data_IF_159162691421
#
_entry.id   IF_159162691421
#
_cell.length_a   1.000
_cell.length_b   1.000
_cell.length_c   1.000
_cell.angle_alpha   90.00
_cell.angle_beta   90.00
_cell.angle_gamma   90.00
#
_symmetry.space_group_name_H-M   'P 1'
#
loop_
_entity.id
_entity.type
_entity.pdbx_description
1 polymer ?
#
# COMPACT_ATOMS: atom_id res chain seq x y z
N UNK A 1 1.59 -67.29 63.71
CA UNK A 1 -0.09 -67.08 62.98
C UNK A 1 -0.38 -65.59 62.54
N UNK A 2 -0.99 -65.70 61.47
CA UNK A 2 -0.85 -64.69 60.61
C UNK A 2 -0.10 -63.51 60.66
N UNK A 3 0.14 -62.88 59.34
CA UNK A 3 -0.57 -62.84 58.38
C UNK A 3 0.55 -61.66 57.28
N UNK A 4 0.80 -61.75 56.13
CA UNK A 4 1.50 -60.89 55.35
C UNK A 4 1.05 -59.42 54.92
N UNK A 5 1.47 -58.94 54.53
CA UNK A 5 1.00 -57.54 53.43
C UNK A 5 2.13 -57.22 52.84
N UNK A 6 2.52 -57.25 51.56
CA UNK A 6 3.23 -56.81 50.04
C UNK A 6 3.53 -55.29 50.60
N UNK A 7 4.55 -54.36 50.81
CA UNK A 7 5.29 -53.34 50.55
C UNK A 7 6.47 -53.43 50.03
N UNK A 8 6.80 -53.50 49.82
CA UNK A 8 8.73 -53.18 49.40
C UNK A 8 8.94 -51.90 48.36
N UNK A 9 9.51 -50.77 49.15
CA UNK A 9 10.25 -49.79 47.97
C UNK A 9 11.34 -50.36 47.57
N UNK A 10 11.71 -49.67 46.37
CA UNK A 10 13.09 -49.60 45.36
C UNK A 10 13.05 -48.10 45.17
N UNK A 11 14.43 -47.91 45.42
CA UNK A 11 15.32 -46.56 45.04
C UNK A 11 14.93 -46.40 43.20
N UNK A 12 14.61 -45.74 42.98
CA UNK A 12 14.56 -44.90 41.75
C UNK A 12 16.15 -44.50 41.16
N UNK A 13 16.74 -45.07 40.21
CA UNK A 13 17.55 -44.26 39.78
C UNK A 13 17.23 -44.25 38.22
N UNK A 14 18.12 -42.33 38.23
CA UNK A 14 17.66 -42.27 36.51
C UNK A 14 18.63 -42.32 35.96
N UNK A 15 18.43 -43.36 35.18
CA UNK A 15 19.38 -43.32 33.73
C UNK A 15 18.80 -42.38 32.77
N UNK A 16 19.59 -41.98 32.65
CA UNK A 16 20.13 -40.83 31.38
C UNK A 16 19.94 -41.61 30.07
N UNK A 17 18.72 -41.25 29.18
CA UNK A 17 18.86 -41.86 28.00
C UNK A 17 19.36 -40.28 26.71
N UNK A 18 20.68 -40.31 26.49
CA UNK A 18 20.15 -39.32 25.24
C UNK A 18 19.80 -39.91 24.10
N UNK A 19 18.18 -39.25 23.94
CA UNK A 19 17.67 -38.99 22.75
C UNK A 19 18.21 -38.02 21.65
N UNK A 20 18.81 -38.81 20.05
CA UNK A 20 19.92 -38.02 19.65
C UNK A 20 18.91 -37.14 19.03
N UNK A 21 18.95 -35.74 18.52
CA UNK A 21 18.68 -34.95 17.87
C UNK A 21 18.59 -35.15 16.38
N UNK A 22 17.27 -35.93 16.33
CA UNK A 22 16.58 -35.90 14.59
C UNK A 22 16.63 -34.44 14.44
N UNK A 23 17.63 -34.17 13.20
CA UNK A 23 17.54 -33.04 12.15
C UNK A 23 16.02 -32.53 11.66
N UNK A 24 15.27 -32.05 12.20
CA UNK A 24 14.01 -31.68 11.58
C UNK A 24 14.15 -31.72 10.15
N UNK A 25 13.39 -32.04 8.93
CA UNK A 25 13.49 -32.14 7.82
C UNK A 25 13.35 -30.67 7.37
N UNK A 26 14.29 -30.14 6.80
CA UNK A 26 13.74 -28.84 5.73
C UNK A 26 12.68 -28.15 5.40
N UNK A 27 11.63 -27.74 6.01
CA UNK A 27 10.38 -26.87 5.44
C UNK A 27 10.26 -27.40 4.22
N UNK A 28 9.49 -27.97 4.21
CA UNK A 28 8.40 -28.40 2.56
C UNK A 28 8.61 -27.03 2.09
N UNK A 29 8.81 -26.28 0.77
CA UNK A 29 8.31 -25.53 0.00
C UNK A 29 6.78 -25.64 0.25
N UNK A 30 6.11 -24.31 0.27
CA UNK A 30 4.52 -24.14 0.35
C UNK A 30 4.77 -24.16 -0.77
N UNK A 31 3.49 -25.33 -1.35
CA UNK A 31 2.92 -25.46 -2.86
C UNK A 31 2.07 -23.51 -2.65
N UNK A 32 2.27 -23.27 -3.86
CA UNK A 32 1.87 -21.96 -3.68
C UNK A 32 0.30 -21.64 -3.79
N UNK A 33 0.20 -20.87 -3.08
CA UNK A 33 -1.36 -20.18 -2.93
C UNK A 33 -1.41 -19.48 -4.43
N UNK A 34 -1.64 -19.93 -5.30
CA UNK A 34 -1.82 -19.07 -6.60
C UNK A 34 -3.46 -18.30 -6.49
N UNK A 35 -2.97 -17.24 -6.57
CA UNK A 35 -4.63 -16.77 -7.04
C UNK A 35 -4.48 -17.35 -9.28
N UNK A 36 -5.63 -17.25 -9.30
CA UNK A 36 -5.81 -17.49 -10.55
C UNK A 36 -6.84 -16.86 -11.29
N UNK A 37 -6.48 -16.78 -12.45
CA UNK A 37 -7.48 -16.06 -13.25
C UNK A 37 -8.91 -16.88 -13.60
N UNK A 38 -10.15 -16.14 -13.03
CA UNK A 38 -11.12 -16.95 -13.55
C UNK A 38 -12.18 -16.44 -14.41
N UNK A 39 -11.70 -14.84 -14.74
CA UNK A 39 -12.72 -14.26 -16.13
C UNK A 39 -11.85 -13.50 -16.76
N UNK A 40 -12.05 -13.22 -17.63
CA UNK A 40 -12.01 -11.94 -18.46
C UNK A 40 -13.22 -11.91 -19.60
N UNK A 41 -13.91 -10.50 -19.57
CA UNK A 41 -14.38 -9.96 -20.05
C UNK A 41 -14.04 -8.69 -21.25
N UNK A 42 -13.87 -8.78 -22.35
CA UNK A 42 -13.24 -8.38 -23.50
C UNK A 42 -13.68 -7.77 -24.25
N UNK A 43 -14.21 -6.34 -24.48
CA UNK A 43 -13.82 -6.03 -26.27
C UNK A 43 -12.92 -6.61 -27.31
N UNK A 44 -13.66 -6.62 -28.26
CA UNK A 44 -13.30 -7.38 -29.35
C UNK A 44 -11.46 -7.54 -29.81
N UNK A 45 -10.53 -8.98 -29.60
CA UNK A 45 -9.81 -8.75 -29.90
C UNK A 45 -7.98 -9.39 -28.78
N UNK A 46 -8.46 -9.58 -27.73
CA UNK A 46 -7.48 -10.34 -26.93
C UNK A 46 -7.26 -11.98 -26.84
N UNK A 47 -6.52 -12.32 -27.16
CA UNK A 47 -6.06 -13.86 -26.92
C UNK A 47 -5.96 -14.58 -25.34
N UNK A 48 -6.75 -15.25 -25.16
CA UNK A 48 -6.46 -16.00 -23.42
C UNK A 48 -5.01 -16.06 -23.38
N UNK A 49 -4.77 -15.70 -22.23
CA UNK A 49 -3.83 -16.07 -21.40
C UNK A 49 -3.84 -16.95 -20.37
N UNK A 50 -4.00 -17.91 -20.63
CA UNK A 50 -4.37 -19.53 -19.63
C UNK A 50 -2.71 -19.24 -18.65
N UNK A 51 -2.72 -19.42 -17.76
CA UNK A 51 -1.53 -20.24 -16.81
C UNK A 51 -0.70 -18.59 -16.11
N UNK A 52 -1.11 -17.51 -15.78
CA UNK A 52 -0.30 -16.79 -15.22
C UNK A 52 -0.18 -16.67 -13.60
N UNK A 53 0.18 -17.27 -12.93
CA UNK A 53 0.31 -17.49 -11.62
C UNK A 53 1.30 -16.22 -10.69
N UNK A 54 0.60 -15.58 -9.89
CA UNK A 54 1.11 -14.66 -8.55
C UNK A 54 2.25 -15.13 -8.19
N UNK A 55 2.92 -14.21 -8.28
CA UNK A 55 4.49 -15.11 -7.43
C UNK A 55 4.20 -14.14 -5.75
N UNK A 56 4.07 -15.45 -5.27
CA UNK A 56 4.01 -15.55 -3.70
C UNK A 56 5.10 -15.30 -2.95
N UNK A 57 5.57 -13.95 -2.29
CA UNK A 57 6.87 -13.30 -1.49
C UNK A 57 6.88 -14.00 -0.15
N UNK A 58 6.00 -15.01 0.35
CA UNK A 58 6.50 -15.51 1.43
C UNK A 58 6.20 -15.19 3.05
N UNK A 59 6.52 -13.88 2.83
CA UNK A 59 6.26 -13.19 4.42
C UNK A 59 6.43 -11.08 3.80
N UNK A 60 4.93 -10.82 4.67
CA UNK A 60 4.72 -9.30 4.83
C UNK A 60 3.53 -9.00 4.78
N UNK A 61 3.07 -8.39 6.07
CA UNK A 61 1.91 -7.95 6.51
C UNK A 61 1.13 -6.93 5.54
N UNK A 62 1.85 -5.90 4.20
CA UNK A 62 1.18 -5.09 3.49
C UNK A 62 2.79 -4.45 2.47
N UNK A 63 3.04 -5.57 1.66
CA UNK A 63 4.15 -4.81 0.25
C UNK A 63 3.53 -3.73 0.13
N UNK A 64 4.26 -2.71 -0.33
CA UNK A 64 4.25 -1.30 -1.28
C UNK A 64 5.08 -1.94 -2.19
N UNK A 65 4.86 -1.63 -3.34
CA UNK A 65 5.61 -1.60 -5.07
C UNK A 65 5.01 -0.23 -5.72
N UNK A 66 5.76 -0.29 -6.72
CA UNK A 66 5.90 1.00 -8.06
C UNK A 66 6.81 -0.01 -8.84
N UNK A 67 6.15 0.72 -10.19
CA UNK A 67 6.91 0.57 -11.63
C UNK A 67 8.01 1.11 -11.66
N UNK A 68 9.21 1.22 -12.26
CA UNK A 68 10.33 2.06 -13.01
C UNK A 68 9.48 2.45 -14.15
N UNK A 69 10.00 3.38 -14.65
CA UNK A 69 9.85 3.19 -16.58
C UNK A 69 10.47 2.08 -17.13
N UNK A 70 11.46 1.77 -16.68
CA UNK A 70 11.69 0.75 -17.77
C UNK A 70 11.17 -0.82 -17.56
N UNK A 71 10.18 -0.76 -16.71
CA UNK A 71 8.91 -1.64 -16.23
C UNK A 71 9.51 -2.26 -15.17
N UNK A 72 10.61 -2.30 -14.64
CA UNK A 72 11.24 -3.14 -13.28
C UNK A 72 10.31 -2.88 -12.28
N UNK A 73 10.26 -3.91 -11.15
CA UNK A 73 9.40 -3.14 -10.07
C UNK A 73 10.02 -2.89 -8.82
N UNK A 74 9.81 -2.43 -8.67
CA UNK A 74 10.21 -1.71 -6.70
C UNK A 74 9.24 -2.38 -6.03
N UNK A 75 9.93 -2.97 -4.65
CA UNK A 75 8.87 -3.60 -4.13
C UNK A 75 9.49 -3.20 -2.51
N UNK A 76 8.59 -2.95 -1.65
CA UNK A 76 9.42 -2.62 -0.10
C UNK A 76 8.06 -3.39 0.76
N UNK A 77 8.91 -3.96 2.19
CA UNK A 77 8.02 -4.72 2.99
C UNK A 77 8.42 -4.50 4.31
N UNK A 78 7.65 -4.37 4.97
CA UNK A 78 7.72 -5.38 6.56
C UNK A 78 8.02 -6.26 6.88
N UNK A 79 8.79 -7.39 7.73
CA UNK A 79 8.89 -8.80 7.76
C UNK A 79 9.58 -8.90 9.29
N UNK A 80 9.03 -9.95 9.76
CA UNK A 80 9.21 -10.67 11.53
C UNK A 80 10.24 -11.62 10.88
N UNK A 81 10.90 -12.18 10.04
CA UNK A 81 11.58 -13.67 9.58
C UNK A 81 12.10 -13.31 8.80
N UNK A 82 12.91 -14.69 8.46
CA UNK A 82 13.42 -14.92 6.70
C UNK A 82 12.82 -15.20 6.12
N UNK A 83 13.44 -14.11 5.08
CA UNK A 83 12.60 -14.08 3.72
C UNK A 83 13.42 -14.40 2.38
N UNK A 84 13.06 -15.20 1.58
CA UNK A 84 13.28 -15.54 0.18
C UNK A 84 12.80 -14.83 -1.07
N UNK A 85 13.74 -13.75 -1.58
CA UNK A 85 13.26 -13.44 -3.20
C UNK A 85 13.85 -14.29 -4.12
N UNK A 86 12.96 -14.94 -5.06
CA UNK A 86 14.12 -15.82 -6.49
C UNK A 86 14.98 -16.85 -5.98
N UNK A 87 14.20 -17.51 -4.99
CA UNK A 87 15.19 -18.89 -4.05
C UNK A 87 16.69 -18.49 -3.33
N UNK A 88 16.92 -17.46 -3.57
CA UNK A 88 18.27 -16.99 -2.57
C UNK A 88 17.91 -16.78 -1.39
N UNK A 89 18.53 -16.76 -0.25
CA UNK A 89 17.97 -15.76 0.42
C UNK A 89 18.80 -15.64 1.19
N UNK A 90 17.70 -13.81 1.29
CA UNK A 90 18.08 -12.72 1.73
C UNK A 90 18.44 -12.74 2.94
N UNK A 91 19.61 -11.56 2.90
CA UNK A 91 20.63 -11.54 3.75
C UNK A 91 20.54 -11.26 5.46
N UNK A 92 19.39 -12.25 5.99
CA UNK A 92 18.95 -12.51 7.54
C UNK A 92 18.89 -13.74 7.84
N UNK A 93 20.25 -14.14 8.38
CA UNK A 93 20.48 -15.44 8.79
C UNK A 93 20.81 -15.23 10.53
N UNK A 94 20.24 -14.11 10.56
CA UNK A 94 20.79 -13.54 12.17
C UNK A 94 19.30 -13.46 13.20
N UNK A 95 19.81 -14.05 14.41
CA UNK A 95 18.80 -13.72 15.71
C UNK A 95 18.51 -12.06 15.34
N UNK A 96 17.65 -11.47 15.18
CA UNK A 96 17.63 -10.47 15.57
C UNK A 96 16.02 -10.16 16.81
N UNK A 97 15.73 -9.17 17.53
CA UNK A 97 14.70 -8.62 18.08
C UNK A 97 14.06 -7.88 17.73
N UNK A 98 13.36 -7.66 16.62
CA UNK A 98 12.71 -6.29 16.30
C UNK A 98 11.92 -6.61 15.10
N UNK A 99 10.82 -5.71 14.28
CA UNK A 99 10.46 -5.45 13.11
C UNK A 99 11.68 -4.81 11.81
N UNK A 100 11.58 -5.71 10.60
CA UNK A 100 12.23 -5.52 9.58
C UNK A 100 11.91 -4.89 8.40
N UNK A 101 12.62 -3.63 7.28
CA UNK A 101 12.41 -3.48 6.31
C UNK A 101 12.81 -3.67 5.02
N UNK A 102 12.42 -4.43 4.47
CA UNK A 102 12.90 -4.92 2.71
C UNK A 102 13.04 -4.00 2.11
N UNK A 103 13.25 -3.88 0.80
CA UNK A 103 13.62 -2.89 -0.44
C UNK A 103 14.31 -3.65 -1.56
N UNK A 104 13.79 -4.35 -2.59
CA UNK A 104 13.98 -4.67 -3.39
C UNK A 104 13.99 -4.55 -5.05
N UNK A 105 14.36 -4.82 -5.55
CA UNK A 105 14.14 -4.16 -7.55
C UNK A 105 14.33 -5.58 -7.83
N UNK A 106 13.03 -5.86 -8.84
CA UNK A 106 12.61 -6.90 -9.82
C UNK A 106 12.74 -6.55 -11.54
N UNK A 107 13.02 -7.52 -12.26
CA UNK A 107 13.05 -6.61 -13.22
C UNK A 107 11.57 -7.09 -13.56
N UNK A 108 10.91 -6.57 -14.97
CA UNK A 108 9.70 -6.69 -15.50
C UNK A 108 8.95 -8.30 -15.48
N UNK A 109 10.05 -9.32 -15.36
CA UNK A 109 9.70 -11.01 -15.15
C UNK A 109 9.76 -11.18 -14.11
N UNK A 110 9.98 -10.25 -13.20
CA UNK A 110 9.85 -11.50 -11.95
C UNK A 110 11.17 -11.53 -11.40
N UNK A 111 12.38 -11.28 -12.08
CA UNK A 111 13.50 -12.08 -11.86
C UNK A 111 14.43 -10.74 -10.68
N UNK A 112 14.72 -11.40 -9.53
CA UNK A 112 15.64 -10.44 -8.27
C UNK A 112 16.57 -9.91 -9.40
N UNK A 113 16.78 -8.38 -9.13
CA UNK A 113 18.09 -7.89 -9.60
C UNK A 113 18.94 -7.25 -8.20
N UNK A 114 18.27 -7.09 -7.19
CA UNK A 114 19.08 -7.04 -5.96
C UNK A 114 17.98 -6.52 -4.86
N UNK A 115 18.48 -6.94 -3.60
CA UNK A 115 17.56 -6.58 -2.20
C UNK A 115 18.52 -5.97 -1.40
N UNK A 116 18.22 -5.45 -0.32
CA UNK A 116 18.65 -4.62 0.63
C UNK A 116 17.55 -5.30 2.42
N UNK A 117 18.11 -5.40 3.31
CA UNK A 117 16.89 -5.22 4.35
C UNK A 117 17.74 -4.59 5.42
N UNK A 118 17.05 -3.73 6.21
CA UNK A 118 17.58 -2.74 7.18
C UNK A 118 16.88 -3.41 8.14
N UNK A 119 17.75 -3.69 9.10
CA UNK A 119 17.85 -4.51 10.36
C UNK A 119 18.09 -3.69 11.44
N UNK A 120 17.54 -3.39 12.42
CA UNK A 120 17.53 -2.21 13.94
C UNK A 120 19.07 -3.06 14.58
N UNK A 121 19.69 -1.80 15.04
CA UNK A 121 21.11 -2.04 15.33
C UNK A 121 20.96 -2.53 16.51
N UNK A 122 19.91 -2.02 17.58
CA UNK A 122 19.13 -1.94 19.28
C UNK A 122 18.72 -3.44 19.70
N UNK A 123 18.45 -4.16 20.29
CA UNK A 123 17.83 -4.49 21.60
C UNK A 123 16.31 -3.49 21.64
N UNK A 124 15.39 -4.25 21.93
CA UNK A 124 14.17 -3.29 22.33
C UNK A 124 13.20 -2.31 20.88
N UNK A 125 13.38 -2.24 20.12
CA UNK A 125 12.90 -1.85 18.47
C UNK A 125 11.49 -1.82 18.59
N UNK A 126 10.62 -1.29 18.53
CA UNK A 126 9.08 -1.20 19.10
C UNK A 126 8.13 -0.72 17.81
N UNK A 127 8.82 -0.34 16.99
CA UNK A 127 8.11 -0.03 15.23
C UNK A 127 8.46 -0.11 14.39
N UNK A 128 8.57 -1.10 13.61
CA UNK A 128 9.21 -0.74 11.86
C UNK A 128 7.88 -0.50 10.73
N UNK A 129 7.48 0.32 9.92
CA UNK A 129 6.81 0.38 8.25
C UNK A 129 7.54 0.86 7.34
N UNK A 130 6.90 0.07 6.79
CA UNK A 130 7.33 0.56 5.34
C UNK A 130 5.95 1.87 4.95
N UNK A 131 6.08 2.93 4.90
CA UNK A 131 4.80 3.68 4.22
C UNK A 131 4.16 3.30 2.88
N UNK A 132 5.63 3.85 1.98
CA UNK A 132 5.85 4.15 0.30
C UNK A 132 7.07 4.03 -0.26
N UNK A 133 6.59 3.66 -1.17
CA UNK A 133 7.97 3.29 -2.34
C UNK A 133 7.64 4.54 -3.62
N UNK A 134 8.27 4.48 -4.40
CA UNK A 134 8.02 5.22 -5.47
C UNK A 134 9.40 5.03 -6.52
N UNK A 135 9.64 5.04 -7.85
CA UNK A 135 10.44 5.32 -8.80
C UNK A 135 10.41 6.48 -8.98
N UNK A 136 12.15 7.14 -9.22
CA UNK A 136 12.48 7.92 -10.14
C UNK A 136 12.06 8.01 -11.37
N UNK A 137 12.08 9.22 -12.16
CA UNK A 137 12.59 8.72 -14.17
C UNK A 137 13.52 8.02 -13.88
N UNK A 138 14.93 8.52 -13.31
CA UNK A 138 16.00 7.99 -13.82
C UNK A 138 16.58 6.70 -13.46
N UNK A 139 15.66 6.34 -12.65
CA UNK A 139 15.56 4.40 -12.06
C UNK A 139 15.73 4.85 -10.48
N UNK A 140 16.23 5.74 -9.85
CA UNK A 140 16.54 6.00 -8.46
C UNK A 140 15.18 5.45 -7.67
N UNK A 141 15.68 5.02 -6.59
CA UNK A 141 14.13 4.41 -5.48
C UNK A 141 13.84 5.07 -3.98
N UNK A 142 12.57 6.10 -4.35
CA UNK A 142 12.52 6.59 -3.11
C UNK A 142 11.67 5.72 -1.84
N UNK A 143 11.86 5.82 -0.80
CA UNK A 143 11.03 5.18 0.37
C UNK A 143 10.98 5.90 1.79
N UNK A 144 9.80 5.86 2.07
CA UNK A 144 9.08 6.55 3.19
C UNK A 144 8.27 5.62 4.02
N UNK A 145 8.79 5.85 5.53
CA UNK A 145 8.12 5.18 6.71
C UNK A 145 8.48 5.80 7.51
N UNK A 146 8.68 4.41 8.75
CA UNK A 146 9.15 4.76 10.13
C UNK A 146 9.86 3.91 10.46
N UNK A 147 11.50 4.11 10.83
CA UNK A 147 12.33 3.17 11.21
C UNK A 147 12.46 2.98 12.69
N UNK A 148 12.83 2.00 12.81
CA UNK A 148 13.04 1.27 14.25
C UNK A 148 14.90 0.99 14.42
N UNK A 149 15.57 2.24 13.81
CA UNK A 149 16.68 2.41 13.91
C UNK A 149 17.84 1.27 13.66
N UNK A 150 18.11 1.95 12.21
CA UNK A 150 18.51 1.12 11.22
C UNK A 150 19.71 1.42 11.16
N UNK A 151 20.61 0.49 10.39
CA UNK A 151 22.31 0.88 9.55
C UNK A 151 21.52 0.56 8.32
N UNK A 152 22.09 1.32 7.15
CA UNK A 152 21.98 1.20 6.03
C UNK A 152 23.46 2.03 5.06
N UNK A 153 24.06 1.51 4.49
CA UNK A 153 25.14 1.80 4.11
C UNK A 153 26.51 2.44 4.28
N UNK A 154 26.42 2.04 5.53
CA UNK A 154 27.46 2.80 6.92
C UNK A 154 26.96 3.66 7.64
N UNK A 155 25.65 4.20 7.14
CA UNK A 155 24.80 5.38 7.78
C UNK A 155 23.80 4.94 8.69
N UNK A 156 23.85 5.78 10.19
CA UNK A 156 22.59 5.47 10.79
C UNK A 156 21.34 6.09 10.36
N UNK A 157 20.04 5.43 10.67
CA UNK A 157 19.03 5.95 10.73
C UNK A 157 18.30 5.95 11.57
N UNK A 158 17.57 6.73 12.76
CA UNK A 158 17.57 6.99 14.06
C UNK A 158 15.70 6.28 13.80
N UNK A 159 15.40 6.26 15.09
CA UNK A 159 14.08 5.54 15.63
C UNK A 159 12.98 6.70 14.78
N UNK A 160 12.08 6.12 14.14
CA UNK A 160 10.68 7.31 13.84
C UNK A 160 10.96 7.19 12.11
N UNK A 161 10.22 8.68 11.67
CA UNK A 161 9.94 8.75 10.38
C UNK A 161 10.95 9.24 8.89
N UNK A 162 10.99 8.39 8.40
CA UNK A 162 12.28 8.75 7.66
C UNK A 162 11.86 8.84 5.92
N UNK A 163 12.48 9.48 5.21
CA UNK A 163 12.67 9.43 3.46
C UNK A 163 13.73 9.23 2.87
N UNK A 164 13.96 8.29 2.83
CA UNK A 164 15.46 7.71 1.70
C UNK A 164 15.25 7.76 0.45
N UNK A 165 16.69 7.81 -0.50
CA UNK A 165 16.64 7.67 -1.69
C UNK A 165 18.19 6.55 -1.96
N UNK A 166 17.46 5.63 -2.60
CA UNK A 166 18.37 4.78 -3.10
C UNK A 166 18.78 5.04 -4.72
N UNK A 167 20.03 4.33 -5.15
CA UNK A 167 20.45 4.35 -6.57
C UNK A 167 19.77 3.55 -7.07
N UNK A 168 19.33 3.17 -8.27
CA UNK A 168 19.03 2.68 -9.17
C UNK A 168 19.69 1.09 -9.36
N UNK A 169 21.11 0.82 -7.97
CA UNK A 169 21.63 -0.46 -8.23
C UNK A 169 21.47 -0.49 -6.07
N UNK A 170 20.72 0.19 -5.77
CA UNK A 170 20.07 -0.19 -4.28
C UNK A 170 21.07 0.50 -3.51
N UNK A 171 22.53 1.02 -4.23
CA UNK A 171 23.13 1.86 -2.94
C UNK A 171 22.43 3.20 -2.14
N UNK A 172 22.49 3.43 -0.92
CA UNK A 172 21.85 4.39 -0.38
C UNK A 172 22.76 5.56 -0.76
N UNK A 173 22.08 7.12 -1.21
CA UNK A 173 22.15 8.11 -1.97
C UNK A 173 22.36 9.37 -0.67
N UNK A 174 20.83 9.06 -0.01
CA UNK A 174 20.76 10.17 0.78
C UNK A 174 19.56 9.62 1.83
N UNK A 175 18.93 9.93 2.83
CA UNK A 175 18.15 10.15 4.24
C UNK A 175 18.10 10.92 4.68
N UNK A 176 16.71 11.05 5.13
CA UNK A 176 16.01 12.16 6.27
C UNK A 176 15.36 11.41 7.28
N UNK A 177 15.46 11.91 8.60
CA UNK A 177 14.41 12.08 9.62
C UNK A 177 13.73 12.90 10.06
N UNK A 178 12.54 13.07 10.48
CA UNK A 178 12.00 13.86 10.84
C UNK A 178 11.16 14.09 12.38
N UNK A 179 12.19 15.09 13.14
CA UNK A 179 12.14 15.63 14.29
C UNK A 179 10.58 15.51 14.46
N UNK A 180 10.31 14.90 16.07
CA UNK A 180 8.57 15.38 16.75
C UNK A 180 8.14 14.82 17.53
N UNK A 181 7.08 14.88 17.80
CA UNK A 181 6.50 13.96 18.84
C UNK A 181 5.19 13.34 18.02
N UNK A 182 4.43 12.16 19.01
CA UNK A 182 2.99 12.47 18.77
C UNK A 182 2.83 10.95 17.63
N UNK A 183 1.70 10.42 17.49
CA UNK A 183 1.51 9.34 16.05
C UNK A 183 1.77 9.83 14.69
N UNK A 184 2.65 8.80 14.19
CA UNK A 184 2.82 9.33 12.85
C UNK A 184 2.73 8.26 12.34
N UNK A 185 2.39 8.44 10.46
CA UNK A 185 2.26 7.61 9.74
C UNK A 185 2.50 7.93 8.31
N UNK A 186 3.49 7.30 7.48
CA UNK A 186 3.45 7.85 6.08
C UNK A 186 2.90 6.95 5.25
N UNK A 187 1.66 7.29 4.49
CA UNK A 187 0.50 6.28 3.45
C UNK A 187 1.15 6.67 2.33
N UNK A 188 1.41 7.85 1.23
CA UNK A 188 2.31 7.46 -0.07
C UNK A 188 3.16 8.42 -0.11
N UNK A 189 3.93 8.08 -1.22
CA UNK A 189 4.99 9.17 -1.72
C UNK A 189 4.09 9.25 -3.19
N UNK A 190 4.89 10.47 -3.95
CA UNK A 190 4.54 10.51 -5.55
C UNK A 190 6.32 11.36 -5.68
N UNK A 191 6.32 10.92 -7.01
CA UNK A 191 7.86 12.24 -8.06
C UNK A 191 7.49 12.58 -8.91
N UNK A 192 7.62 14.00 -9.27
CA UNK A 192 7.25 14.89 -9.82
C UNK A 192 7.90 14.06 -11.24
N UNK A 193 7.53 13.97 -12.34
CA UNK A 193 8.13 13.40 -13.51
C UNK A 193 9.29 13.90 -14.31
N UNK A 194 9.03 15.51 -14.08
CA UNK A 194 10.16 16.16 -14.99
C UNK A 194 11.33 16.37 -13.62
N UNK A 195 11.00 16.79 -12.61
CA UNK A 195 12.36 17.39 -12.10
C UNK A 195 12.88 16.26 -10.95
N UNK A 196 12.28 15.81 -10.31
CA UNK A 196 12.14 14.68 -9.71
C UNK A 196 11.86 15.14 -7.72
N UNK A 197 11.51 16.06 -8.20
CA UNK A 197 11.10 16.65 -6.55
C UNK A 197 9.69 15.51 -5.74
N UNK A 198 9.94 15.47 -4.76
CA UNK A 198 9.16 14.58 -4.01
C UNK A 198 7.91 14.76 -3.09
N UNK A 199 6.89 13.99 -2.96
CA UNK A 199 6.07 14.75 -2.30
C UNK A 199 5.60 13.45 -1.52
N UNK A 200 5.31 13.75 -0.10
CA UNK A 200 4.93 12.93 1.08
C UNK A 200 4.17 13.42 1.74
N UNK A 201 2.79 12.47 2.05
CA UNK A 201 1.67 12.68 2.54
C UNK A 201 1.51 11.27 3.85
N UNK A 202 1.08 11.85 4.12
CA UNK A 202 0.52 10.52 5.78
C UNK A 202 0.06 11.08 7.13
N UNK A 203 -0.50 10.77 8.15
CA UNK A 203 -1.43 10.82 9.21
C UNK A 203 -0.47 11.34 10.04
N UNK A 204 -0.43 12.16 11.18
CA UNK A 204 0.32 12.82 12.08
C UNK A 204 -0.73 13.48 13.11
N UNK A 205 -0.22 13.45 14.63
CA UNK A 205 -0.75 13.96 15.82
C UNK A 205 0.93 14.24 16.59
N UNK A 206 0.27 15.68 17.30
CA UNK A 206 0.97 16.72 17.90
C UNK A 206 1.92 17.04 16.98
N UNK A 207 3.36 16.88 17.56
CA UNK A 207 4.14 18.80 16.57
C UNK A 207 5.33 17.77 16.17
N UNK A 208 5.53 18.12 15.11
CA UNK A 208 6.47 17.69 13.85
C UNK A 208 6.87 18.91 12.85
N UNK A 209 8.23 18.47 12.42
CA UNK A 209 8.67 19.55 11.77
C UNK A 209 9.79 18.79 10.73
N UNK A 210 9.39 19.10 9.22
CA UNK A 210 9.44 18.43 7.99
C UNK A 210 10.91 19.17 7.31
N UNK A 211 11.59 20.23 7.89
CA UNK A 211 12.68 20.76 7.71
C UNK A 211 12.17 22.22 7.54
N UNK A 212 10.86 22.98 7.42
CA UNK A 212 10.34 24.19 7.24
C UNK A 212 9.39 24.59 7.91
N UNK A 213 9.30 24.59 9.19
CA UNK A 213 8.82 24.47 10.49
C UNK A 213 7.99 23.82 10.81
N UNK A 214 8.06 24.26 11.93
CA UNK A 214 6.99 22.39 13.25
C UNK A 214 5.66 23.14 12.41
N UNK A 215 4.81 21.72 12.37
CA UNK A 215 3.23 21.54 12.32
C UNK A 215 3.14 21.26 13.25
N UNK A 216 1.50 21.71 13.75
CA UNK A 216 1.28 21.37 15.40
C UNK A 216 -0.25 21.07 14.78
N UNK A 217 -0.71 19.63 15.21
CA UNK A 217 -2.32 19.05 15.72
C UNK A 217 -2.45 18.57 16.76
N UNK A 218 -3.50 18.56 17.35
CA UNK A 218 -3.91 17.93 18.59
C UNK A 218 -3.59 16.73 18.72
N UNK A 219 -3.00 15.94 19.98
CA UNK A 219 -2.23 14.35 20.01
C UNK A 219 -3.39 13.56 20.04
N UNK A 220 -4.46 13.78 20.33
CA UNK A 220 -5.21 12.85 20.75
C UNK A 220 -6.54 13.22 19.33
N UNK A 221 -6.14 13.49 18.30
CA UNK A 221 -6.66 13.81 16.99
C UNK A 221 -5.85 13.56 15.91
N UNK A 222 -6.16 12.67 14.97
CA UNK A 222 -5.70 12.65 13.34
C UNK A 222 -5.46 13.92 12.55
N UNK A 223 -4.45 14.50 12.27
CA UNK A 223 -4.21 15.35 11.43
C UNK A 223 -3.56 14.30 10.02
N UNK A 224 -3.60 15.01 8.70
CA UNK A 224 -3.14 15.14 7.93
C UNK A 224 -2.28 15.66 7.62
N UNK A 225 -0.78 15.33 7.17
CA UNK A 225 0.33 16.32 6.17
C UNK A 225 0.58 16.02 4.58
N UNK A 226 1.01 17.29 3.95
CA UNK A 226 1.92 17.17 2.74
C UNK A 226 3.45 17.72 3.04
N UNK A 227 3.97 16.91 2.51
CA UNK A 227 5.16 17.67 2.59
C UNK A 227 5.96 17.93 1.18
N UNK A 228 6.81 18.45 0.48
CA UNK A 228 7.40 18.58 -0.85
C UNK A 228 9.10 18.77 -0.59
N UNK A 229 9.41 18.03 -0.87
CA UNK A 229 11.17 17.83 -0.85
C UNK A 229 11.46 18.11 -2.72
N UNK A 230 12.60 18.74 -2.27
CA UNK A 230 13.55 18.15 -3.70
C UNK A 230 13.72 16.94 -3.82
N UNK A 231 14.62 16.73 -5.18
CA UNK A 231 15.35 15.37 -5.76
C UNK A 231 16.51 15.27 -4.54
N UNK A 232 17.32 15.94 -3.77
CA UNK A 232 17.86 15.93 -3.17
C UNK A 232 17.35 15.79 -1.72
N UNK A 233 16.27 15.56 -1.47
CA UNK A 233 15.66 15.26 -0.68
C UNK A 233 15.70 16.52 0.67
N UNK A 234 15.75 17.97 0.26
CA UNK A 234 15.88 18.96 0.71
C UNK A 234 13.80 19.50 1.05
N UNK A 235 14.08 19.81 2.53
CA UNK A 235 12.71 20.73 2.38
C UNK A 235 12.30 21.72 1.32
N UNK A 236 10.97 21.90 0.25
CA UNK A 236 10.60 22.79 0.35
C UNK A 236 9.35 23.39 1.00
N UNK A 237 8.41 22.52 0.89
CA UNK A 237 7.25 23.37 1.80
C UNK A 237 6.68 22.26 2.78
N UNK A 238 5.97 22.23 3.84
CA UNK A 238 4.96 21.04 4.49
C UNK A 238 3.94 22.17 5.01
N UNK A 239 2.80 21.21 4.44
CA UNK A 239 1.54 21.58 5.40
C UNK A 239 0.80 20.49 6.12
N UNK A 240 -0.20 21.45 6.97
CA UNK A 240 -1.12 20.15 7.67
C UNK A 240 -2.56 20.29 7.20
N UNK A 241 -3.05 19.30 6.93
CA UNK A 241 -4.39 19.23 6.55
C UNK A 241 -5.38 19.10 7.67
N UNK A 242 -6.64 19.44 8.18
CA UNK A 242 -7.43 19.19 8.81
C UNK A 242 -7.51 20.64 9.61
N UNK A 243 -8.33 20.58 10.77
CA UNK A 243 -8.53 21.97 11.39
C UNK A 243 -9.34 21.23 13.17
N UNK A 244 -8.92 22.38 13.72
CA UNK A 244 -9.43 21.82 15.33
C UNK A 244 -9.99 21.35 15.56
N UNK A 245 -11.48 21.10 14.66
CA UNK A 245 -13.03 20.54 14.73
C UNK A 245 -13.14 19.57 13.45
N UNK A 246 -12.23 18.75 13.21
CA UNK A 246 -12.07 17.60 12.39
C UNK A 246 -11.16 17.26 12.38
N UNK A 247 -11.04 15.84 11.78
CA UNK A 247 -10.20 14.60 11.70
C UNK A 247 -10.03 14.52 10.14
N UNK A 248 -8.39 14.14 9.62
CA UNK A 248 -8.31 13.80 8.46
C UNK A 248 -7.56 12.76 8.50
N UNK A 249 -7.29 12.01 7.27
CA UNK A 249 -6.38 11.63 7.23
C UNK A 249 -6.19 11.78 5.59
N UNK A 250 -4.64 10.93 4.96
CA UNK A 250 -4.49 11.19 3.32
C UNK A 250 -3.79 9.75 3.48
N UNK A 251 -4.52 9.42 2.32
CA UNK A 251 -4.00 7.97 2.10
C UNK A 251 -3.47 7.98 0.71
N UNK A 252 -3.38 9.06 -0.70
CA UNK A 252 -2.94 8.41 -1.35
C UNK A 252 -2.35 10.22 -2.15
N UNK A 253 -1.30 10.65 -2.89
CA UNK A 253 -0.93 11.64 -3.53
C UNK A 253 -0.35 11.06 -4.97
N UNK A 254 -0.91 11.85 -5.53
CA UNK A 254 0.02 11.87 -6.89
C UNK A 254 0.44 13.62 -7.83
N UNK A 255 1.00 13.91 -8.50
CA UNK A 255 1.49 15.04 -8.68
C UNK A 255 1.75 14.54 -10.80
N UNK A 256 0.98 15.69 -11.03
CA UNK A 256 1.67 16.06 -12.68
C UNK A 256 2.79 16.80 -12.80
N UNK A 257 3.29 16.59 -14.28
CA UNK A 257 3.93 17.35 -15.11
C UNK A 257 4.29 18.91 -14.64
N UNK A 258 3.50 18.95 -14.19
CA UNK A 258 3.66 21.18 -13.96
C UNK A 258 3.92 21.21 -12.55
N UNK A 259 3.65 19.79 -11.62
CA UNK A 259 3.86 19.91 -10.25
C UNK A 259 2.94 19.82 -8.86
N UNK A 260 1.84 20.27 -9.73
CA UNK A 260 0.71 20.28 -9.47
C UNK A 260 0.25 19.04 -8.76
N UNK A 261 -0.56 18.69 -7.78
CA UNK A 261 -0.89 17.61 -6.63
C UNK A 261 -1.73 17.61 -6.01
N UNK A 262 -2.69 16.16 -6.05
CA UNK A 262 -3.49 16.03 -5.86
C UNK A 262 -3.33 14.63 -4.85
N UNK A 263 -4.73 14.87 -3.56
CA UNK A 263 -4.46 14.15 -2.05
C UNK A 263 -5.84 13.88 -2.37
N UNK A 264 -5.81 12.48 -1.94
CA UNK A 264 -7.08 11.89 -1.41
C UNK A 264 -7.43 11.07 -0.02
N UNK A 265 -8.13 11.18 0.20
CA UNK A 265 -8.54 10.53 1.39
C UNK A 265 -9.34 10.49 2.27
N UNK A 266 -9.77 10.47 3.81
CA UNK A 266 -10.99 10.99 4.75
C UNK A 266 -11.24 11.64 5.18
N UNK A 267 -12.25 12.36 5.74
CA UNK A 267 -12.44 13.20 6.87
C UNK A 267 -13.42 13.34 7.73
N UNK A 268 -13.52 13.30 9.01
CA UNK A 268 -15.01 13.50 9.61
C UNK A 268 -14.64 14.91 10.57
N UNK A 269 -15.91 15.32 11.08
CA UNK A 269 -16.24 16.79 11.62
C UNK A 269 -16.17 17.58 10.88
N UNK A 270 -15.45 19.09 11.47
CA UNK A 270 -15.81 20.07 10.09
C UNK A 270 -13.95 20.26 9.65
N UNK A 271 -13.87 20.24 8.91
CA UNK A 271 -12.48 20.58 8.06
C UNK A 271 -12.65 21.54 7.05
N UNK A 272 -11.40 22.47 6.77
CA UNK A 272 -11.61 23.46 5.64
C UNK A 272 -10.14 22.97 4.91
N UNK A 273 -9.82 23.18 3.42
CA UNK A 273 -8.23 23.03 3.02
C UNK A 273 -7.84 24.03 2.30
N UNK A 274 -8.86 25.36 2.62
CA UNK A 274 -8.54 26.67 1.82
C UNK A 274 -9.45 27.48 1.22
N UNK A 275 -10.60 26.48 0.64
CA UNK A 275 -11.59 26.52 0.65
C UNK A 275 -12.89 26.98 1.09
N UNK A 276 -13.73 25.83 0.70
CA UNK A 276 -15.18 25.56 1.72
C UNK A 276 -14.80 25.27 2.68
N UNK A 277 -16.05 24.95 3.56
CA UNK A 277 -15.97 24.09 4.72
C UNK A 277 -16.53 22.85 4.51
N UNK A 278 -16.16 21.92 4.46
CA UNK A 278 -16.87 20.20 4.34
C UNK A 278 -16.92 19.76 6.06
N UNK A 279 -18.00 19.65 6.09
CA UNK A 279 -18.55 18.84 7.57
C UNK A 279 -19.34 18.05 7.78
N UNK A 280 -19.26 17.29 8.47
CA UNK A 280 -19.85 15.52 8.19
C UNK A 280 -20.02 15.63 10.17
N UNK A 281 -21.09 14.69 10.09
CA UNK A 281 -21.45 14.19 11.70
C UNK A 281 -21.20 13.01 11.67
N UNK A 282 -20.58 12.72 12.53
CA UNK A 282 -19.90 11.13 13.19
C UNK A 282 -19.24 10.03 11.71
N UNK A 283 -20.03 10.26 10.47
CA UNK A 283 -19.76 9.44 9.56
C UNK A 283 -17.77 10.02 8.98
N UNK A 284 -17.38 9.19 8.31
CA UNK A 284 -16.09 9.32 7.75
C UNK A 284 -16.41 9.30 6.19
N UNK A 285 -16.13 10.89 5.54
CA UNK A 285 -16.57 10.93 4.62
C UNK A 285 -15.31 10.76 3.32
N UNK A 286 -15.30 10.54 2.49
CA UNK A 286 -14.02 10.77 0.90
C UNK A 286 -14.21 11.64 0.52
N UNK A 287 -12.44 12.64 0.54
CA UNK A 287 -12.55 13.55 0.05
C UNK A 287 -11.38 13.24 -1.06
N UNK A 288 -11.11 14.89 -2.15
CA UNK A 288 -10.09 15.11 -2.84
C UNK A 288 -9.53 16.22 -3.18
N UNK A 289 -8.54 16.64 -3.11
CA UNK A 289 -7.93 18.19 -2.36
C UNK A 289 -6.40 17.85 -3.59
N UNK A 290 -6.98 19.08 -4.76
CA UNK A 290 -6.36 20.12 -5.65
C UNK A 290 -5.18 20.80 -4.76
N UNK A 291 -3.92 21.22 -5.05
CA UNK A 291 -2.91 22.03 -4.48
C UNK A 291 -2.21 22.58 -5.75
N UNK A 292 -1.84 23.45 -5.77
CA UNK A 292 -0.39 24.28 -6.73
C UNK A 292 1.09 23.18 -6.60
N UNK A 293 1.77 23.33 -7.36
CA UNK A 293 2.89 23.12 -7.04
C UNK A 293 3.51 23.64 -5.76
N UNK A 294 3.38 25.11 -4.79
CA UNK A 294 3.81 25.27 -3.81
C UNK A 294 3.02 25.48 -2.68
N UNK A 295 1.59 24.24 -2.80
CA UNK A 295 0.87 23.57 -2.07
C UNK A 295 -0.53 24.35 -1.52
N UNK A 296 -0.62 25.73 -2.45
CA UNK A 296 -1.70 26.32 -2.33
C UNK A 296 -3.34 25.64 -2.85
N UNK A 297 -4.24 26.13 -2.47
CA UNK A 297 -5.43 25.06 -2.67
C UNK A 297 -5.94 25.56 -3.83
N UNK A 298 -6.46 24.57 -4.97
CA UNK A 298 -6.94 24.96 -6.03
C UNK A 298 -8.49 24.09 -5.92
N UNK A 299 -8.53 23.32 -5.35
CA UNK A 299 -10.15 22.80 -5.51
C UNK A 299 -10.10 21.96 -4.71
N UNK A 300 -11.48 21.00 -4.31
CA UNK A 300 -11.59 20.30 -3.47
C UNK A 300 -13.05 20.19 -3.21
N UNK A 301 -13.17 18.64 -3.18
CA UNK A 301 -14.49 17.71 -3.21
C UNK A 301 -14.35 16.59 -2.64
N UNK A 302 -15.55 16.83 -1.55
CA UNK A 302 -16.05 15.28 -0.63
C UNK A 302 -16.87 14.79 -1.47
N UNK A 303 -17.52 13.31 -1.29
CA UNK A 303 -19.01 12.35 -1.83
C UNK A 303 -19.36 12.27 -0.73
N UNK A 304 -20.29 13.64 -0.47
CA UNK A 304 -21.04 13.95 0.36
C UNK A 304 -22.29 12.68 0.55
N UNK A 305 -22.46 11.87 1.35
CA UNK A 305 -23.27 11.25 1.62
C UNK A 305 -22.72 9.40 1.86
N UNK A 306 -21.52 9.43 1.11
CA UNK A 306 -20.88 8.18 1.37
C UNK A 306 -20.07 7.89 2.68
N UNK A 307 -20.30 7.11 3.08
CA UNK A 307 -19.34 6.86 4.49
C UNK A 307 -18.53 5.81 4.28
N UNK A 308 -16.54 6.35 3.97
CA UNK A 308 -15.65 5.48 3.56
C UNK A 308 -14.74 6.44 3.84
N UNK A 309 -13.70 5.97 2.69
CA UNK A 309 -12.42 6.81 2.57
C UNK A 309 -12.32 6.56 1.25
N UNK A 310 -11.50 7.36 0.27
CA UNK A 310 -10.49 7.77 -0.92
C UNK A 310 -9.25 6.63 -0.59
N UNK A 311 -9.06 5.85 -1.45
CA UNK A 311 -7.71 4.83 -1.03
C UNK A 311 -6.61 4.99 -1.85
N UNK A 312 -6.95 5.97 -3.16
CA UNK A 312 -5.82 6.08 -4.53
C UNK A 312 -6.51 7.17 -4.97
N UNK A 313 -5.08 8.17 -5.82
CA UNK A 313 -5.70 8.60 -7.02
C UNK A 313 -4.54 8.85 -8.35
N UNK A 314 -5.04 9.01 -9.52
CA UNK A 314 -4.01 8.89 -10.06
C UNK A 314 -4.39 10.06 -11.27
N UNK A 315 -3.43 11.03 -11.59
CA UNK A 315 -3.57 11.72 -12.27
C UNK A 315 -2.93 11.43 -13.68
N UNK A 316 -4.23 11.91 -14.93
CA UNK A 316 -3.72 11.98 -16.63
C UNK A 316 -3.66 13.32 -16.82
N UNK A 317 -3.47 13.39 -18.20
CA UNK A 317 -2.97 14.14 -19.22
C UNK A 317 -4.81 15.89 -18.73
N UNK A 318 -5.66 14.89 -19.19
CA UNK A 318 -6.57 15.68 -18.53
C UNK A 318 -8.06 15.41 -17.59
N UNK A 319 -7.54 14.53 -16.87
CA UNK A 319 -7.93 13.74 -15.78
C UNK A 319 -7.88 13.88 -14.52
N UNK A 320 -8.37 13.90 -13.31
CA UNK A 320 -8.13 13.09 -11.85
C UNK A 320 -9.00 12.18 -11.72
N UNK A 321 -8.83 11.02 -11.44
CA UNK A 321 -9.09 9.96 -11.03
C UNK A 321 -9.22 9.52 -9.42
N UNK A 322 -9.83 9.23 -9.01
CA UNK A 322 -10.51 9.11 -6.86
C UNK A 322 -11.27 7.90 -7.08
N UNK A 323 -10.39 7.06 -5.99
CA UNK A 323 -10.76 5.50 -5.75
C UNK A 323 -10.84 5.54 -4.37
N UNK A 324 -11.80 4.81 -4.01
CA UNK A 324 -11.93 4.14 -2.48
C UNK A 324 -13.16 3.04 -2.27
N UNK A 325 -13.49 3.07 -1.23
CA UNK A 325 -14.39 2.75 -0.78
C UNK A 325 -15.70 3.05 0.15
N UNK A 326 -16.76 2.99 0.03
CA UNK A 326 -18.23 3.67 0.47
C UNK A 326 -19.13 2.68 0.81
N UNK A 327 -19.60 3.04 2.14
CA UNK A 327 -21.33 2.96 2.41
C UNK A 327 -22.49 4.18 2.76
N UNK A 328 -23.30 3.60 2.05
CA UNK A 328 -24.56 4.77 2.26
C UNK A 328 -24.87 5.04 1.00
N UNK A 329 -25.56 6.33 0.65
CA UNK A 329 -25.56 6.90 -0.40
C UNK A 329 -25.12 8.36 -0.81
N UNK A 330 -24.55 8.65 -2.37
CA UNK A 330 -24.04 9.56 -2.81
C UNK A 330 -24.79 9.54 -3.86
N UNK A 331 -25.07 11.16 -4.37
CA UNK A 331 -25.73 11.70 -5.49
C UNK A 331 -24.14 12.36 -6.68
N UNK A 332 -24.05 11.55 -7.67
CA UNK A 332 -23.09 12.48 -8.38
C UNK A 332 -23.73 12.92 -9.45
N UNK A 333 -23.53 14.15 -10.24
CA UNK A 333 -24.13 14.57 -11.72
C UNK A 333 -25.68 14.65 -11.23
N UNK A 334 -26.17 13.11 -11.95
CA UNK A 334 -27.77 13.18 -12.51
C UNK A 334 -28.24 11.69 -11.57
N UNK A 335 -26.79 10.73 -11.11
CA UNK A 335 -26.91 8.93 -11.28
C UNK A 335 -26.68 9.47 -9.18
N UNK A 336 -27.60 8.19 -8.40
CA UNK A 336 -27.63 7.62 -7.47
C UNK A 336 -26.96 6.47 -7.56
N UNK A 337 -25.50 6.90 -6.63
CA UNK A 337 -24.55 5.41 -6.32
C UNK A 337 -25.73 5.17 -4.51
N UNK A 338 -25.37 3.75 -4.07
CA UNK A 338 -26.22 3.12 -3.23
C UNK A 338 -25.10 1.98 -2.71
N UNK A 339 -24.71 1.87 -1.83
CA UNK A 339 -24.35 0.47 -0.70
C UNK A 339 -24.71 0.35 0.47
N UNK A 340 -25.66 -1.01 0.74
CA UNK A 340 -25.74 -1.30 2.02
C UNK A 340 -24.72 -1.85 3.32
N UNK A 341 -23.23 -2.11 2.31
CA UNK A 341 -22.65 -2.40 2.83
C UNK A 341 -21.29 -2.11 2.54
N UNK A 342 -20.68 -2.33 1.51
CA UNK A 342 -19.74 -1.42 1.30
C UNK A 342 -19.10 -2.02 -0.19
N UNK A 343 -18.90 -0.99 -0.78
CA UNK A 343 -18.82 -0.84 -2.67
C UNK A 343 -17.36 0.37 -2.45
N UNK A 344 -16.50 -0.12 -4.07
CA UNK A 344 -15.79 0.47 -4.25
C UNK A 344 -16.15 1.83 -5.04
N UNK A 345 -15.64 3.09 -5.08
CA UNK A 345 -15.67 4.12 -5.87
C UNK A 345 -14.40 4.38 -6.75
N UNK A 346 -15.44 4.76 -8.35
CA UNK A 346 -14.10 5.80 -8.88
C UNK A 346 -14.96 6.91 -9.29
N UNK A 347 -14.21 8.36 -9.27
CA UNK A 347 -15.00 9.33 -9.64
C UNK A 347 -13.70 9.64 -10.28
N UNK A 348 -14.26 10.34 -11.72
CA UNK A 348 -13.32 11.48 -12.73
C UNK A 348 -13.50 12.82 -12.77
N UNK A 349 -12.98 14.20 -12.65
CA UNK A 349 -12.88 14.89 -12.26
C UNK A 349 -11.95 15.25 -13.69
N UNK A 350 -12.13 16.89 -14.05
CA UNK A 350 -11.45 17.25 -15.07
C UNK A 350 -10.36 18.04 -14.57
N UNK A 351 -9.12 18.38 -14.78
CA UNK A 351 -7.82 19.00 -13.98
C UNK A 351 -8.56 20.31 -13.21
N UNK A 352 -9.23 21.03 -13.72
CA UNK A 352 -10.03 21.84 -12.79
C UNK A 352 -10.79 21.59 -11.36
N UNK A 353 -11.14 20.71 -11.30
CA UNK A 353 -11.89 19.62 -10.66
C UNK A 353 -13.86 19.92 -11.11
N UNK A 354 -14.03 20.04 -12.38
CA UNK A 354 -15.25 19.69 -12.70
C UNK A 354 -15.12 18.19 -12.71
N UNK A 355 -16.62 17.58 -11.65
CA UNK A 355 -17.32 16.45 -12.25
C UNK A 355 -17.02 16.27 -13.60
N UNK A 356 -17.13 14.52 -14.05
CA UNK A 356 -16.80 14.01 -15.09
C UNK A 356 -18.05 13.02 -15.26
N UNK A 357 -17.56 12.45 -14.81
CA UNK A 357 -18.49 10.65 -14.50
C UNK A 357 -17.61 10.00 -13.18
N UNK A 358 -18.89 9.21 -12.83
CA UNK A 358 -18.75 7.99 -11.15
C UNK A 358 -19.17 6.92 -11.87
N UNK A 359 -18.03 5.79 -10.89
CA UNK A 359 -18.87 4.01 -11.09
C UNK A 359 -18.56 3.67 -9.55
N UNK A 360 -19.57 2.65 -9.38
CA UNK A 360 -19.72 1.67 -8.53
C UNK A 360 -18.70 0.20 -8.99
N UNK A 361 -18.45 -0.39 -8.03
CA UNK A 361 -17.76 -2.03 -8.09
C UNK A 361 -18.23 -2.94 -6.79
N UNK A 362 -18.49 -3.38 -7.25
CA UNK A 362 -18.78 -4.46 -6.15
C UNK A 362 -17.68 -4.34 -4.61
N UNK A 363 -17.31 -4.46 -3.58
CA UNK A 363 -16.77 -4.71 -2.54
C UNK A 363 -15.50 -3.08 -2.21
N UNK A 364 -14.90 -3.55 -3.57
CA UNK A 364 -13.66 -2.27 -3.28
C UNK A 364 -12.75 -2.01 -4.54
N UNK A 365 -12.49 -0.67 -4.36
CA UNK A 365 -11.67 0.03 -6.02
C UNK A 365 -10.45 0.63 -4.82
N UNK A 366 -9.37 -0.16 -4.47
CA UNK A 366 -7.92 0.13 -3.46
C UNK A 366 -6.65 0.87 -4.09
N UNK A 367 -6.78 0.65 -5.78
CA UNK A 367 -5.90 0.98 -6.27
C UNK A 367 -6.20 1.61 -7.75
N UNK A 368 -5.14 2.19 -8.32
CA UNK A 368 -5.08 3.38 -9.56
C UNK A 368 -3.85 3.27 -10.31
N UNK A 369 -3.92 3.36 -11.51
CA UNK A 369 -2.80 4.15 -12.56
C UNK A 369 -3.35 4.60 -13.70
N UNK A 370 -2.72 5.40 -14.08
CA UNK A 370 -3.31 5.61 -15.28
C UNK A 370 -2.35 6.39 -16.39
N UNK A 371 -2.12 5.26 -18.06
CA UNK A 371 -1.31 5.37 -19.14
C UNK A 371 -1.08 6.72 -19.90
N UNK A 372 -0.03 6.66 -20.48
CA UNK A 372 0.28 7.75 -21.43
C UNK A 372 -0.74 8.26 -22.62
N UNK A 373 -1.64 7.39 -22.77
CA UNK A 373 -2.88 7.47 -23.38
C UNK A 373 -4.15 8.68 -22.42
N UNK A 374 -3.78 8.05 -21.17
CA UNK A 374 -4.53 9.09 -20.26
C UNK A 374 -5.97 7.75 -19.74
N UNK A 375 -5.78 6.67 -20.42
CA UNK A 375 -6.83 5.33 -19.20
C UNK A 375 -6.23 5.12 -18.34
N UNK A 376 -7.52 4.77 -17.44
CA UNK A 376 -7.13 4.49 -15.95
C UNK A 376 -7.83 2.95 -16.10
N UNK A 377 -6.50 2.61 -15.23
CA UNK A 377 -6.84 0.89 -14.48
C UNK A 377 -7.11 1.24 -13.35
N UNK A 378 -8.21 0.36 -12.80
CA UNK A 378 -8.81 0.19 -11.29
C UNK A 378 -8.11 -1.04 -10.68
N UNK A 379 -7.86 -1.38 -9.76
CA UNK A 379 -7.42 -3.02 -9.21
C UNK A 379 -8.65 -2.74 -7.82
N UNK A 380 -9.16 -3.70 -7.45
CA UNK A 380 -9.52 -3.53 -6.09
C UNK A 380 -9.95 -5.24 -5.71
N UNK A 381 -11.16 -5.67 -4.96
CA UNK A 381 -11.74 -6.45 -4.21
C UNK A 381 -13.05 -6.72 -4.73
N UNK A 382 -13.85 -8.46 -5.54
CA UNK A 382 -14.93 -8.18 -5.57
C UNK A 382 -15.52 -9.31 -4.67
N UNK A 383 -16.66 -9.62 -4.62
CA UNK A 383 -17.39 -10.44 -3.76
C UNK A 383 -17.70 -11.43 -3.94
N UNK A 384 -17.72 -12.02 -5.60
CA UNK A 384 -17.77 -13.10 -5.90
C UNK A 384 -19.40 -13.66 -6.92
N UNK A 385 -19.74 -12.02 -6.33
CA UNK A 385 -21.26 -11.77 -7.37
C UNK A 385 -21.60 -11.78 -8.47
N UNK A 386 -22.60 -11.28 -9.40
CA UNK A 386 -23.46 -11.82 -10.43
C UNK A 386 -22.39 -11.58 -11.81
N UNK A 387 -21.47 -10.53 -11.53
CA UNK A 387 -20.29 -10.42 -12.70
C UNK A 387 -19.17 -11.25 -12.96
N UNK A 388 -19.10 -12.31 -11.67
CA UNK A 388 -17.68 -13.03 -11.56
C UNK A 388 -18.22 -14.36 -11.62
N UNK A 389 -19.54 -15.26 -12.18
CA UNK A 389 -20.53 -15.77 -11.73
C UNK A 389 -21.50 -16.37 -9.97
N UNK A 390 -22.74 -16.22 -9.92
CA UNK A 390 -23.31 -16.35 -8.99
C UNK A 390 -23.11 -17.69 -8.38
N UNK A 391 -22.47 -17.73 -6.87
CA UNK A 391 -21.49 -18.25 -6.03
C UNK A 391 -19.86 -18.44 -6.20
N UNK A 392 -19.86 -17.43 -7.35
CA UNK A 392 -18.04 -17.45 -6.90
C UNK A 392 -17.32 -16.95 -5.77
N UNK A 393 -16.54 -17.07 -5.50
CA UNK A 393 -15.38 -16.84 -4.36
C UNK A 393 -15.07 -15.35 -4.79
N UNK A 394 -14.96 -14.67 -3.43
CA UNK A 394 -14.73 -13.42 -3.44
C UNK A 394 -12.90 -13.59 -3.71
N UNK A 395 -12.50 -12.25 -4.34
CA UNK A 395 -11.14 -12.18 -5.22
C UNK A 395 -10.87 -10.86 -5.60
N UNK A 396 -9.80 -10.57 -6.07
CA UNK A 396 -9.02 -9.49 -6.75
C UNK A 396 -9.88 -9.28 -8.47
N UNK A 397 -9.98 -7.88 -8.92
CA UNK A 397 -10.40 -7.30 -10.19
C UNK A 397 -9.21 -6.81 -10.66
N UNK A 398 -8.74 -6.38 -11.90
CA UNK A 398 -8.17 -5.54 -12.72
C UNK A 398 -9.39 -5.19 -13.49
N UNK A 399 -9.46 -3.76 -13.46
CA UNK A 399 -10.17 -3.47 -15.03
C UNK A 399 -9.55 -2.36 -15.65
N UNK A 400 -9.23 -1.73 -16.89
CA UNK A 400 -9.05 -0.76 -17.54
C UNK A 400 -10.29 -0.34 -18.37
N UNK A 401 -10.22 1.33 -17.82
CA UNK A 401 -11.60 1.85 -18.49
C UNK A 401 -11.22 3.21 -18.87
N UNK A 402 -12.07 3.61 -20.13
CA UNK A 402 -12.09 4.29 -21.11
C UNK A 402 -11.75 6.20 -20.00
N UNK A 403 -11.51 7.15 -20.20
CA UNK A 403 -10.88 8.27 -19.21
C UNK A 403 -12.63 9.23 -19.70
N UNK A 404 -13.30 8.98 -21.22
CA UNK A 404 -14.50 9.72 -21.15
C UNK A 404 -15.55 10.09 -20.75
N UNK A 405 -16.11 8.36 -20.18
CA UNK A 405 -17.29 7.48 -19.72
C UNK A 405 -16.98 6.52 -18.41
N UNK A 406 -15.60 5.93 -18.44
CA UNK A 406 -15.55 5.14 -17.50
C UNK A 406 -16.22 3.70 -17.99
N UNK A 407 -16.16 3.27 -19.44
CA UNK A 407 -16.53 2.21 -20.37
C UNK A 407 -15.20 1.35 -20.13
N UNK A 408 -15.87 0.35 -19.32
CA UNK A 408 -14.42 -0.74 -19.52
C UNK A 408 -14.51 -1.20 -20.49
N UNK A 409 -13.02 -1.12 -20.93
CA UNK A 409 -12.04 -2.20 -22.39
C UNK A 409 -12.11 -3.25 -22.21
N UNK A 410 -11.52 -3.74 -21.21
CA UNK A 410 -11.64 -4.88 -20.41
C UNK A 410 -11.79 -5.06 -18.71
N UNK A 411 -12.07 -6.30 -18.32
CA UNK A 411 -12.02 -6.65 -16.67
C UNK A 411 -11.70 -7.95 -16.65
N UNK A 412 -10.39 -7.82 -15.72
CA UNK A 412 -10.20 -9.63 -15.85
C UNK A 412 -10.24 -9.41 -14.22
N UNK A 413 -10.48 -10.85 -13.84
CA UNK A 413 -11.20 -11.36 -12.25
C UNK A 413 -9.97 -12.45 -11.63
N UNK A 414 -9.54 -12.44 -10.85
CA UNK A 414 -8.95 -13.36 -9.97
C UNK A 414 -9.50 -14.11 -8.48
N UNK A 415 -9.46 -15.39 -8.61
CA UNK A 415 -9.87 -15.82 -7.28
C UNK A 415 -8.81 -16.84 -6.65
N UNK A 416 -8.35 -17.33 -5.40
CA UNK A 416 -7.73 -18.01 -4.67
C UNK A 416 -8.30 -18.43 -2.98
N UNK A 417 -7.26 -18.95 -3.10
CA UNK A 417 -7.19 -19.55 -1.17
C UNK A 417 -7.10 -18.35 -0.36
N UNK A 418 -7.79 -17.59 -0.15
CA UNK A 418 -7.50 -16.71 1.22
C UNK A 418 -8.38 -15.73 0.67
N UNK A 419 -8.30 -13.76 1.41
CA UNK A 419 -8.61 -12.83 0.98
C UNK A 419 -7.71 -11.93 0.16
N UNK A 420 -7.80 -11.57 -0.89
CA UNK A 420 -6.65 -11.00 -1.75
C UNK A 420 -7.13 -9.47 -1.32
N UNK A 421 -6.06 -8.76 -1.54
CA UNK A 421 -6.27 -7.45 -0.98
C UNK A 421 -4.87 -6.42 -1.88
N UNK A 422 -5.58 -5.56 -3.10
CA UNK A 422 -4.59 -5.20 -4.08
C UNK A 422 -4.07 -3.70 -3.02
N UNK A 423 -2.56 -3.70 -3.18
CA UNK A 423 -1.71 -2.47 -2.05
C UNK A 423 -1.49 -1.22 -2.92
N UNK A 424 -1.00 -1.56 -4.29
CA UNK A 424 -0.79 -0.76 -5.46
C UNK A 424 -0.92 -1.30 -6.68
N UNK A 425 -0.87 -0.87 -7.77
CA UNK A 425 -0.92 -0.77 -9.15
C UNK A 425 -0.15 0.42 -10.00
N UNK A 426 0.58 -0.36 -11.05
CA UNK A 426 1.38 0.27 -11.93
C UNK A 426 1.42 0.00 -12.92
N UNK A 427 1.54 1.15 -13.99
CA UNK A 427 1.79 0.63 -15.35
C UNK A 427 2.81 0.67 -15.98
N UNK A 428 3.18 0.46 -16.96
CA UNK A 428 4.52 0.47 -18.03
C UNK A 428 4.39 1.26 -18.97
N UNK A 429 5.28 2.13 -19.45
CA UNK A 429 4.88 2.98 -20.77
C UNK A 429 4.39 1.64 -21.87
N UNK A 430 4.98 0.68 -21.82
CA UNK A 430 4.08 -0.75 -22.82
C UNK A 430 2.61 -0.98 -22.68
N UNK A 431 2.22 -0.60 -21.37
CA UNK A 431 1.20 -0.65 -20.92
C UNK A 431 0.98 -2.18 -20.06
N UNK A 432 1.66 -2.63 -19.74
CA UNK A 432 2.34 -3.62 -18.94
C UNK A 432 1.65 -3.54 -17.36
N UNK A 433 0.67 -3.86 -17.20
CA UNK A 433 0.03 -3.61 -15.80
C UNK A 433 0.33 -4.64 -14.77
N UNK A 434 1.15 -4.10 -13.36
CA UNK A 434 1.32 -4.64 -12.19
C UNK A 434 0.60 -4.57 -11.09
N UNK A 435 -0.22 -5.40 -10.29
CA UNK A 435 -0.92 -5.12 -9.22
C UNK A 435 -0.04 -5.69 -8.01
N UNK A 436 0.42 -5.41 -6.91
CA UNK A 436 1.00 -6.22 -5.89
C UNK A 436 0.43 -5.84 -4.64
N UNK A 437 -0.12 -6.32 -3.85
CA UNK A 437 -0.65 -6.86 -2.46
C UNK A 437 -0.68 -7.85 -1.63
N UNK A 438 -1.63 -7.96 -0.85
CA UNK A 438 -1.46 -9.53 -0.09
C UNK A 438 -2.88 -10.22 0.10
N UNK A 439 -2.45 -11.78 0.28
CA UNK A 439 -3.19 -12.38 0.85
C UNK A 439 -3.25 -12.81 2.36
N UNK A 440 -4.35 -13.12 2.83
CA UNK A 440 -4.94 -13.28 3.93
C UNK A 440 -5.05 -14.79 4.44
N UNK A 441 -4.58 -15.55 5.04
CA UNK A 441 -5.16 -16.92 4.93
C UNK A 441 -5.41 -17.30 6.83
N UNK A 442 -6.08 -17.59 6.81
CA UNK A 442 -7.09 -18.35 8.36
C UNK A 442 -5.94 -19.25 8.36
N UNK A 443 -5.20 -19.22 9.98
CA UNK A 443 -4.37 -20.49 10.57
C UNK A 443 -5.51 -20.79 11.46
N UNK A 444 -5.25 -22.22 11.42
CA UNK A 444 -6.17 -22.65 12.86
C UNK A 444 -6.43 -22.12 13.80
N UNK A 445 -7.24 -22.73 14.71
CA UNK A 445 -7.87 -21.80 16.05
C UNK A 445 -6.71 -21.41 17.09
N UNK A 446 -6.89 -20.22 17.69
CA UNK A 446 -5.68 -19.71 18.17
C UNK A 446 -4.65 -18.80 17.90
N UNK A 447 -3.99 -19.09 16.15
CA UNK A 447 -3.47 -18.30 15.68
C UNK A 447 -3.58 -17.46 15.01
N UNK A 448 -2.48 -16.13 14.36
CA UNK A 448 -2.53 -15.11 13.79
C UNK A 448 -3.16 -15.31 12.31
N UNK A 449 -3.90 -14.96 12.01
CA UNK A 449 -3.76 -15.42 9.83
C UNK A 449 -2.58 -14.61 9.68
N UNK A 450 -2.10 -15.41 8.50
CA UNK A 450 -1.09 -15.35 7.95
C UNK A 450 -1.32 -14.11 6.66
N UNK A 451 -0.11 -13.36 6.51
CA UNK A 451 -0.25 -12.30 5.49
C UNK A 451 1.00 -12.93 4.26
N UNK A 452 0.45 -13.11 3.29
CA UNK A 452 1.66 -13.29 2.20
C UNK A 452 1.80 -12.15 0.95
N UNK A 453 2.50 -11.39 0.93
CA UNK A 453 2.52 -10.81 0.00
C UNK A 453 2.83 -11.35 -1.68
N UNK A 454 2.29 -11.02 -2.90
CA UNK A 454 1.88 -11.01 -4.12
C UNK A 454 2.48 -10.30 -5.14
N UNK A 455 2.93 -10.62 -6.23
CA UNK A 455 2.96 -9.71 -7.46
C UNK A 455 2.07 -10.40 -8.64
N UNK A 456 1.04 -9.33 -9.20
CA UNK A 456 0.46 -10.17 -10.12
C UNK A 456 0.64 -9.17 -11.75
N UNK A 457 1.63 -9.44 -12.79
CA UNK A 457 1.31 -9.05 -13.66
C UNK A 457 -0.06 -9.19 -14.02
N UNK A 458 -0.52 -8.05 -14.82
CA UNK A 458 -1.65 -7.76 -15.70
C UNK A 458 -0.82 -7.55 -17.13
N UNK A 459 -1.26 -8.52 -18.28
CA UNK A 459 -1.06 -7.82 -19.44
C UNK A 459 -2.47 -7.54 -19.74
N UNK A 460 -2.63 -6.28 -20.70
CA UNK A 460 -4.12 -6.06 -21.71
C UNK A 460 -4.52 -7.53 -21.65
#
# INVERSE_FOLDING_TARGET
MVGWVRGVGGVFAVGWLLAGCEKAPPAAVAEGAGLEEVRSVAGEGMGGAEGRRALTLGVSQAPRAAVAPNGDVLLAADYEGPVSLGGKPLPFEREVSGPHLLVARLSSRGELRWAQGLVPAGKGAVRAQVGAVAAEPQGGVVLAGTSAGFQLGGAWLAEGPFLARLSPEGRLDWMRSFAGEGPFTVTALAVEPTSGELVMTGDFGGRRDFGTGPLSVPVDRFGAFVARFSAAGEPRWSRALGGPRGDVSARAVAVDAQGELVVAGGYSGAVSFGGATFATVLSRTPYVLALSAEGHHRWSHDVTGAEGTAHAVAVGPERVFVSGTYSGRFFFQRETFQSDWQDGFLIAYDTRGHSRWARSFAASATALATDGAGQVLVAGEHDGGSDWEAGGSAGLYVSKLLPEDGTAVWSRGYTGRGEARAHTLGIDATGQALVAGSLVQARGPGQRPSRAGFLLPVQP
#
